data_IF_188589378844
#
_entry.id   IF_188589378844
#
_cell.length_a   1.000
_cell.length_b   1.000
_cell.length_c   1.000
_cell.angle_alpha   90.00
_cell.angle_beta   90.00
_cell.angle_gamma   90.00
#
_symmetry.space_group_name_H-M   'P 1'
#
loop_
_entity.id
_entity.type
_entity.pdbx_description
1 polymer ?
#
# COMPACT_ATOMS: atom_id res chain seq x y z
N UNK A 1 20.81 13.32 6.52
CA UNK A 1 21.41 14.67 5.86
C UNK A 1 21.10 14.55 4.39
N UNK A 2 21.77 13.94 4.14
CA UNK A 2 21.81 13.52 2.49
C UNK A 2 20.42 13.66 1.55
N UNK A 3 19.56 12.68 2.69
CA UNK A 3 18.14 12.15 1.96
C UNK A 3 17.26 13.59 1.73
N UNK A 4 17.53 14.37 2.92
CA UNK A 4 16.41 15.40 3.43
C UNK A 4 17.03 16.27 2.48
N UNK A 5 18.43 16.55 1.98
CA UNK A 5 19.05 17.66 0.77
C UNK A 5 18.40 17.41 -0.51
N UNK A 6 18.37 15.69 -0.57
CA UNK A 6 17.95 15.41 -1.90
C UNK A 6 16.69 15.63 -2.22
N UNK A 7 15.39 15.16 -1.19
CA UNK A 7 14.50 15.40 -1.67
C UNK A 7 13.93 16.98 -1.42
N UNK A 8 14.67 17.89 -0.90
CA UNK A 8 14.41 19.08 -0.96
C UNK A 8 14.30 19.70 -2.13
N UNK A 9 16.13 19.42 -3.01
CA UNK A 9 16.19 19.87 -4.18
C UNK A 9 15.20 19.29 -5.50
N UNK A 10 14.77 18.07 -5.04
CA UNK A 10 13.69 17.74 -6.26
C UNK A 10 12.53 18.14 -5.67
N UNK A 11 12.32 18.95 -4.63
CA UNK A 11 10.57 19.39 -4.14
C UNK A 11 10.61 20.91 -4.83
N UNK A 12 11.55 21.45 -5.49
CA UNK A 12 11.77 22.45 -6.41
C UNK A 12 11.33 22.43 -7.62
N UNK A 13 11.41 20.78 -8.47
CA UNK A 13 10.34 20.47 -9.66
C UNK A 13 8.85 20.28 -9.64
N UNK A 14 8.36 20.63 -8.04
CA UNK A 14 7.02 20.09 -7.68
C UNK A 14 6.59 20.87 -6.58
N UNK A 15 6.48 21.95 -7.21
CA UNK A 15 6.07 23.17 -6.52
C UNK A 15 4.90 23.18 -5.71
N UNK A 16 3.83 22.56 -6.47
CA UNK A 16 2.52 21.86 -5.50
C UNK A 16 2.55 21.18 -4.61
N UNK A 17 3.50 20.24 -4.76
CA UNK A 17 3.21 19.25 -3.62
C UNK A 17 4.08 19.84 -2.11
N UNK A 18 3.17 19.59 -1.03
CA UNK A 18 3.79 20.29 0.42
C UNK A 18 4.49 18.89 0.71
N UNK A 19 5.43 19.70 0.88
CA UNK A 19 6.83 18.50 1.86
C UNK A 19 7.50 18.83 3.08
N UNK A 20 7.02 17.52 4.00
CA UNK A 20 6.77 17.41 5.59
C UNK A 20 8.26 16.79 5.89
N UNK A 21 9.48 17.31 6.60
CA UNK A 21 9.94 16.02 7.15
C UNK A 21 9.75 15.71 8.49
N UNK A 22 9.91 14.58 8.46
CA UNK A 22 9.63 13.53 10.26
C UNK A 22 10.83 12.38 10.40
N UNK A 23 11.45 12.73 11.45
CA UNK A 23 11.79 11.52 12.10
C UNK A 23 11.30 10.15 12.02
N UNK A 24 11.63 8.68 12.15
CA UNK A 24 10.89 7.65 11.56
C UNK A 24 10.41 7.44 13.39
N UNK A 25 11.07 7.44 14.41
CA UNK A 25 10.45 7.35 15.78
C UNK A 25 9.17 8.16 15.94
N UNK A 26 9.10 9.32 15.24
CA UNK A 26 7.88 10.26 15.58
C UNK A 26 6.95 9.75 14.64
N UNK A 27 7.63 9.22 13.01
CA UNK A 27 6.41 9.10 12.56
C UNK A 27 5.93 7.30 12.90
N UNK A 28 6.50 6.45 13.17
CA UNK A 28 6.19 5.49 13.79
C UNK A 28 4.38 5.88 14.99
N UNK A 29 5.04 6.59 16.01
CA UNK A 29 3.71 7.44 16.60
C UNK A 29 3.02 7.94 16.13
N UNK A 30 3.33 8.68 15.12
CA UNK A 30 2.10 9.43 14.51
C UNK A 30 1.19 8.37 13.72
N UNK A 31 1.63 7.59 13.41
CA UNK A 31 0.87 6.22 12.16
C UNK A 31 -0.15 5.09 13.11
N UNK A 32 0.46 5.74 14.86
CA UNK A 32 -0.51 5.22 15.85
C UNK A 32 -1.65 6.19 15.88
N UNK A 33 -1.05 7.56 16.61
CA UNK A 33 -1.96 8.30 17.10
C UNK A 33 -2.94 9.15 16.41
N UNK A 34 -2.64 9.44 15.46
CA UNK A 34 -2.80 10.00 13.83
C UNK A 34 -2.78 10.16 12.79
N UNK A 35 -3.07 8.12 12.14
CA UNK A 35 -2.78 7.93 10.72
C UNK A 35 -3.61 8.84 9.53
N UNK A 36 -4.53 9.75 10.00
CA UNK A 36 -4.88 10.37 8.99
C UNK A 36 -4.73 11.17 8.65
N UNK A 37 -3.61 11.89 9.21
CA UNK A 37 -2.57 13.42 9.00
C UNK A 37 -1.73 12.90 7.50
N UNK A 38 -1.71 11.90 7.13
CA UNK A 38 -1.03 11.09 5.96
C UNK A 38 -1.24 11.34 5.18
N UNK A 39 -0.93 11.69 3.67
CA UNK A 39 -1.42 10.82 2.39
C UNK A 39 -0.06 10.30 1.95
N UNK A 40 1.30 11.01 1.12
CA UNK A 40 2.46 9.72 0.96
C UNK A 40 3.47 9.86 1.97
N UNK A 41 4.14 8.98 2.46
CA UNK A 41 5.27 8.70 3.09
C UNK A 41 6.67 8.53 2.37
N UNK A 42 7.35 8.92 2.20
CA UNK A 42 8.67 8.65 1.07
C UNK A 42 9.76 8.30 1.74
N UNK A 43 10.37 7.43 2.16
CA UNK A 43 11.77 6.81 2.84
C UNK A 43 12.85 6.00 2.21
N UNK A 44 13.77 5.45 3.53
CA UNK A 44 14.54 4.25 2.81
C UNK A 44 13.91 2.76 2.87
N UNK A 45 14.62 2.23 2.15
CA UNK A 45 14.39 0.15 2.70
C UNK A 45 13.85 -0.01 3.50
N UNK A 46 15.24 0.07 4.79
CA UNK A 46 14.64 -0.59 6.25
C UNK A 46 13.70 0.71 6.84
N UNK A 47 13.46 1.67 7.16
CA UNK A 47 12.34 2.52 7.32
C UNK A 47 10.96 2.02 6.69
N UNK A 48 11.12 2.04 5.43
CA UNK A 48 9.98 1.68 4.44
C UNK A 48 9.30 0.54 5.01
N UNK A 49 10.16 -0.65 5.09
CA UNK A 49 9.64 -2.21 5.22
C UNK A 49 8.84 -1.83 6.89
N UNK A 50 9.49 -1.47 8.31
CA UNK A 50 9.32 -0.83 9.02
C UNK A 50 7.82 -0.34 9.20
N UNK A 51 7.61 0.74 8.78
CA UNK A 51 6.54 1.63 8.80
C UNK A 51 5.11 1.27 7.69
N UNK A 52 5.35 0.02 7.03
CA UNK A 52 4.44 -0.45 5.86
C UNK A 52 4.10 -1.09 6.64
N UNK A 53 4.53 -2.08 7.25
CA UNK A 53 4.15 -3.12 8.34
C UNK A 53 3.24 -2.16 9.73
N UNK A 54 3.34 -1.36 10.13
CA UNK A 54 2.81 -0.43 11.32
C UNK A 54 1.65 -0.07 10.74
N UNK A 55 1.88 0.41 9.42
CA UNK A 55 0.86 1.20 8.46
C UNK A 55 -0.33 -0.09 8.42
N UNK A 56 -0.08 -1.23 7.80
CA UNK A 56 -0.98 -2.30 7.58
C UNK A 56 -1.57 -2.80 8.25
N UNK A 57 -1.43 -2.60 9.70
CA UNK A 57 -2.27 -3.21 10.84
C UNK A 57 -3.60 -2.45 11.46
N UNK A 58 -3.20 -1.15 11.30
CA UNK A 58 -3.97 0.39 11.34
C UNK A 58 -5.49 -0.38 11.05
N UNK A 59 -5.94 -0.22 9.56
CA UNK A 59 -6.92 -0.94 9.26
C UNK A 59 -7.73 -1.78 9.85
N UNK A 60 -6.91 -2.78 10.35
CA UNK A 60 -7.28 -4.26 10.97
C UNK A 60 -7.17 -5.33 10.47
N UNK A 61 -7.27 -5.25 8.96
CA UNK A 61 -7.05 -6.47 8.11
C UNK A 61 -5.64 -6.23 7.24
N UNK A 62 -5.29 -7.44 7.39
CA UNK A 62 -3.73 -7.88 6.45
C UNK A 62 -3.66 -7.98 5.44
N UNK A 63 -5.44 -8.86 4.99
CA UNK A 63 -5.56 -9.78 4.06
C UNK A 63 -6.06 -8.72 2.90
N UNK A 64 -6.54 -7.45 2.90
CA UNK A 64 -7.06 -6.22 2.22
C UNK A 64 -6.16 -5.17 1.51
N UNK A 65 -4.57 -5.54 1.74
CA UNK A 65 -3.22 -4.93 1.60
C UNK A 65 -2.75 -5.19 0.00
N UNK A 66 -3.14 -4.17 -1.15
CA UNK A 66 -2.26 -4.64 -2.16
C UNK A 66 -1.08 -3.80 -1.96
N UNK A 67 0.03 -4.37 -3.54
CA UNK A 67 1.06 -3.57 -3.27
C UNK A 67 1.69 -3.91 -5.13
N UNK A 68 2.62 -2.54 -5.30
CA UNK A 68 3.44 -2.89 -6.21
C UNK A 68 4.76 -2.37 -6.42
N UNK A 69 5.78 -2.76 -7.21
CA UNK A 69 7.07 -2.37 -7.20
C UNK A 69 7.31 -2.18 -8.75
N UNK A 70 8.02 -0.86 -9.04
CA UNK A 70 8.18 -0.81 -9.72
C UNK A 70 9.57 -0.12 -10.40
N UNK A 71 9.99 -1.25 -11.37
CA UNK A 71 11.61 -0.61 -12.48
C UNK A 71 11.55 1.07 -12.96
N UNK A 72 12.58 1.52 -12.71
CA UNK A 72 12.36 2.70 -13.89
C UNK A 72 12.70 2.39 -15.59
N UNK A 73 12.83 1.17 -15.57
CA UNK A 73 12.03 0.47 -17.05
C UNK A 73 11.77 -0.87 -16.78
N UNK A 74 11.28 -1.44 -17.45
CA UNK A 74 10.73 -2.86 -17.90
C UNK A 74 10.01 -3.23 -16.16
N UNK A 75 10.26 -4.07 -15.93
CA UNK A 75 9.94 -4.98 -15.41
C UNK A 75 8.93 -4.10 -13.77
N UNK A 76 7.90 -4.45 -13.47
CA UNK A 76 6.62 -4.20 -12.67
C UNK A 76 6.29 -5.34 -11.58
N UNK A 77 6.24 -5.41 -10.62
CA UNK A 77 5.47 -6.65 -9.92
C UNK A 77 4.48 -6.09 -9.11
N UNK A 78 3.25 -7.17 -8.79
CA UNK A 78 1.83 -6.74 -8.25
C UNK A 78 1.84 -7.88 -7.43
N UNK A 79 1.75 -7.81 -6.00
CA UNK A 79 1.48 -8.70 -5.46
C UNK A 79 0.71 -8.38 -4.11
N UNK A 80 0.30 -8.73 -3.07
CA UNK A 80 -0.54 -8.77 -1.67
C UNK A 80 0.76 -8.56 -0.58
N UNK A 81 0.31 -7.92 -0.01
CA UNK A 81 1.58 -7.36 1.36
C UNK A 81 1.34 -9.22 1.91
N UNK A 82 0.82 -9.57 2.26
CA UNK A 82 0.23 -10.94 3.39
C UNK A 82 1.40 -12.04 2.88
N UNK A 83 2.23 -12.84 3.49
CA UNK A 83 2.79 -13.85 3.35
C UNK A 83 1.46 -14.87 2.78
N UNK A 84 2.45 -16.45 2.83
CA UNK A 84 1.71 -17.40 1.78
C UNK A 84 0.45 -18.20 2.89
N UNK A 85 0.47 -18.25 4.04
CA UNK A 85 -0.36 -18.67 5.30
C UNK A 85 -0.17 -20.42 5.05
N UNK A 86 0.95 -20.48 5.25
CA UNK A 86 0.98 -22.21 4.62
C UNK A 86 -0.04 -22.95 5.83
N UNK A 87 -0.32 -22.50 6.96
CA UNK A 87 -1.35 -23.29 8.25
C UNK A 87 -3.12 -23.64 7.72
N UNK A 88 -3.11 -22.20 6.45
CA UNK A 88 -4.24 -22.50 5.88
C UNK A 88 -4.16 -22.98 4.55
N UNK A 89 -3.36 -23.25 3.85
CA UNK A 89 -2.78 -23.63 2.48
C UNK A 89 -4.03 -24.84 2.13
N UNK A 90 -4.66 -24.85 1.27
CA UNK A 90 -5.46 -25.78 0.35
C UNK A 90 -6.75 -26.21 1.11
N UNK A 91 -6.85 -24.96 2.23
CA UNK A 91 -8.37 -24.89 3.72
C UNK A 91 -9.57 -24.08 2.65
N UNK A 92 -9.57 -23.59 1.78
CA UNK A 92 -10.44 -22.46 1.13
C UNK A 92 -11.11 -21.47 2.32
N UNK A 93 -9.66 -20.82 3.07
CA UNK A 93 -9.95 -19.59 4.30
C UNK A 93 -9.02 -18.31 3.62
N UNK A 94 -8.00 -18.73 2.80
CA UNK A 94 -7.23 -17.50 2.35
C UNK A 94 -8.19 -16.40 1.36
N UNK A 95 -7.97 -15.00 2.47
CA UNK A 95 -8.53 -13.83 1.88
C UNK A 95 -8.25 -13.75 0.65
N UNK A 96 -8.84 -13.03 -0.39
CA UNK A 96 -8.65 -12.96 -1.96
C UNK A 96 -8.48 -12.01 -1.87
N UNK A 97 -8.86 -10.57 -1.33
CA UNK A 97 -8.92 -9.07 -1.88
C UNK A 97 -7.49 -8.91 -1.48
N UNK A 98 -7.06 -8.72 -0.99
CA UNK A 98 -5.42 -8.12 -1.03
C UNK A 98 -4.63 -8.08 -2.42
N UNK A 99 -5.12 -9.80 -3.53
CA UNK A 99 -4.56 -9.74 -4.70
C UNK A 99 -5.37 -9.60 -5.59
N UNK A 100 -6.50 -9.74 -5.41
CA UNK A 100 -7.56 -9.08 -6.58
C UNK A 100 -7.62 -7.51 -6.79
N UNK A 101 -6.91 -6.69 -5.41
CA UNK A 101 -6.47 -5.29 -5.33
C UNK A 101 -5.39 -5.20 -5.79
N UNK A 102 -4.19 -5.89 -6.15
CA UNK A 102 -2.87 -5.83 -6.77
C UNK A 102 -3.04 -6.24 -7.65
N UNK A 103 -3.71 -6.99 -8.86
CA UNK A 103 -4.60 -7.14 -9.98
C UNK A 103 -5.28 -5.68 -10.48
N UNK A 104 -5.74 -4.98 -9.88
CA UNK A 104 -6.54 -3.73 -9.55
C UNK A 104 -5.53 -2.87 -10.12
N UNK A 105 -4.41 -2.40 -8.97
CA UNK A 105 -3.19 -2.29 -9.34
C UNK A 105 -2.23 -2.22 -10.93
N UNK A 106 -2.17 -3.80 -11.04
CA UNK A 106 -1.60 -3.66 -12.41
C UNK A 106 -2.38 -3.31 -13.68
N UNK A 107 -3.59 -3.69 -13.73
CA UNK A 107 -3.94 -3.14 -14.69
C UNK A 107 -4.61 -1.61 -14.47
N UNK A 108 -4.44 -1.11 -13.47
CA UNK A 108 -4.06 0.57 -13.69
C UNK A 108 -3.07 1.53 -14.02
N UNK A 109 -2.07 0.65 -13.49
CA UNK A 109 -0.25 1.39 -13.90
C UNK A 109 0.27 0.75 -14.94
N UNK A 110 -0.23 -0.67 -14.65
CA UNK A 110 0.97 -1.25 -16.52
C UNK A 110 -0.11 -1.56 -17.27
N UNK A 111 -1.43 -1.59 -17.54
CA UNK A 111 -2.15 -2.07 -18.65
C UNK A 111 -3.10 -0.85 -19.12
N UNK A 112 -3.05 0.47 -18.56
CA UNK A 112 -3.65 1.40 -19.18
C UNK A 112 -5.76 1.02 -19.01
N UNK A 113 -5.67 0.22 -18.42
CA UNK A 113 -7.00 -0.32 -18.07
C UNK A 113 -8.06 0.15 -16.50
N UNK A 114 -8.14 1.34 -16.80
CA UNK A 114 -8.46 2.12 -15.61
C UNK A 114 -9.91 1.72 -15.41
N UNK A 115 -10.64 1.41 -16.35
CA UNK A 115 -12.65 0.84 -15.92
C UNK A 115 -12.10 -0.03 -15.57
N UNK A 116 -11.33 -1.14 -15.83
CA UNK A 116 -12.32 -2.63 -15.08
C UNK A 116 -11.11 -3.02 -13.90
N UNK A 117 -10.11 -1.63 -14.04
CA UNK A 117 -9.13 -1.61 -12.48
C UNK A 117 -10.70 -0.94 -11.29
N UNK A 118 -11.14 0.04 -11.91
CA UNK A 118 -11.63 0.59 -10.66
C UNK A 118 -13.54 -0.24 -10.57
N UNK A 119 -13.77 -1.13 -11.75
CA UNK A 119 -15.04 -2.12 -11.50
C UNK A 119 -14.33 -3.56 -10.28
N UNK A 120 -12.97 -3.80 -10.70
CA UNK A 120 -12.81 -4.89 -9.68
C UNK A 120 -12.60 -4.02 -8.13
N UNK A 121 -12.33 -3.12 -7.86
CA UNK A 121 -12.50 -2.03 -6.57
C UNK A 121 -13.09 -1.37 -6.28
N UNK A 122 -14.56 -1.39 -7.17
CA UNK A 122 -16.01 -1.68 -6.97
C UNK A 122 -17.01 -2.78 -6.08
N UNK A 123 -16.76 -3.69 -6.80
CA UNK A 123 -16.95 -4.98 -6.62
C UNK A 123 -16.43 -5.63 -4.74
N UNK A 124 -14.92 -5.07 -4.97
CA UNK A 124 -14.24 -5.24 -3.49
C UNK A 124 -14.99 -4.96 -2.46
N UNK A 125 -15.25 -3.76 -2.29
CA UNK A 125 -15.48 -2.58 -1.54
C UNK A 125 -17.33 -3.09 -0.91
N UNK A 126 -17.83 -3.72 -2.28
CA UNK A 126 -19.09 -3.54 -2.31
C UNK A 126 -19.41 -5.00 -1.52
N UNK A 127 -18.39 -6.13 -1.53
CA UNK A 127 -18.59 -7.09 -0.55
C UNK A 127 -17.97 -7.15 0.88
N UNK A 128 -16.86 -6.00 1.22
CA UNK A 128 -17.03 -5.52 2.57
C UNK A 128 -17.95 -4.54 3.15
N UNK A 129 -19.14 -3.88 2.53
CA UNK A 129 -19.94 -3.15 2.58
C UNK A 129 -21.34 -4.01 2.98
N UNK A 130 -21.40 -5.38 2.42
CA UNK A 130 -22.51 -6.38 2.82
C UNK A 130 -21.77 -7.71 3.68
N UNK A 131 -20.38 -7.22 4.27
CA UNK A 131 -19.98 -8.65 4.88
C UNK A 131 -19.80 -9.47 4.44
N UNK A 132 -19.63 -9.73 3.06
CA UNK A 132 -19.12 -11.03 2.29
C UNK A 132 -17.62 -11.13 2.38
N UNK A 133 -17.44 -10.88 3.89
CA UNK A 133 -15.63 -11.28 4.16
C UNK A 133 -15.31 -12.43 4.51
N UNK A 134 -13.86 -13.12 3.79
CA UNK A 134 -13.15 -13.99 5.13
C UNK A 134 -13.28 -13.50 6.41
N UNK A 135 -12.96 -14.66 6.87
CA UNK A 135 -12.75 -14.33 8.50
C UNK A 135 -11.71 -13.67 9.15
N UNK A 136 -10.42 -12.82 8.51
CA UNK A 136 -9.48 -12.17 8.79
C UNK A 136 -9.82 -10.65 8.85
#
# INVERSE_FOLDING_TARGET
KLWRQIVNDVKNDYPEVEVNHMLVDACSMHLITQPTQFDVIVTENLFGDILSDEASVIPGSLGLSPSASFGQTGTRLYEPIHGSAPDIANEDKANPFGMVLSLALCLRESLNQNDAANELESIVYSFIQSNKTTAD
#
